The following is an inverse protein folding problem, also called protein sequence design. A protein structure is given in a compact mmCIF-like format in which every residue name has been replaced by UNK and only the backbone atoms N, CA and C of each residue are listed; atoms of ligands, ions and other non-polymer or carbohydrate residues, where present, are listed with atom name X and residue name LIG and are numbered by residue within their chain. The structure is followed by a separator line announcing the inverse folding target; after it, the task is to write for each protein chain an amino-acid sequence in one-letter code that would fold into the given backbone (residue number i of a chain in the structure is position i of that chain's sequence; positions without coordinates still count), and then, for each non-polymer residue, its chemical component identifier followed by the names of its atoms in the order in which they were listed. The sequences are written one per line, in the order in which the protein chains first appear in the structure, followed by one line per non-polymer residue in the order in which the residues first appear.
data_IF_628394385396
#
_entry.id   IF_628394385396
#
_cell.length_a   1.000
_cell.length_b   1.000
_cell.length_c   1.000
_cell.angle_alpha   90.00
_cell.angle_beta   90.00
_cell.angle_gamma   90.00
#
_symmetry.space_group_name_H-M   'P 1'
#
loop_
_entity.id
_entity.type
_entity.pdbx_description
1 polymer ?
#
# COMPACT_ATOMS: atom_id res chain seq x y z
N UNK A 1 15.79 6.24 -17.84
CA UNK A 1 14.37 5.98 -16.93
C UNK A 1 13.18 6.52 -17.41
N UNK A 2 12.13 5.50 -17.41
CA UNK A 2 10.82 6.09 -18.56
C UNK A 2 9.96 7.08 -17.65
N UNK A 3 9.86 8.08 -17.37
CA UNK A 3 8.95 9.03 -17.15
C UNK A 3 7.50 8.76 -17.02
N UNK A 4 6.72 9.15 -16.11
CA UNK A 4 4.90 9.30 -15.85
C UNK A 4 4.49 9.69 -17.48
N UNK A 5 3.40 9.64 -17.90
CA UNK A 5 2.63 9.79 -18.72
C UNK A 5 1.09 9.79 -18.18
N UNK A 6 0.25 10.23 -19.20
CA UNK A 6 -1.35 10.11 -18.92
C UNK A 6 -1.75 8.39 -19.67
N UNK A 7 -1.16 8.31 -20.17
CA UNK A 7 -1.55 6.49 -19.99
C UNK A 7 -0.34 5.28 -19.07
N UNK A 8 0.61 5.72 -19.26
CA UNK A 8 1.25 5.34 -18.50
C UNK A 8 2.63 5.52 -17.19
N UNK A 9 2.82 4.67 -16.07
CA UNK A 9 3.24 4.85 -15.10
C UNK A 9 4.97 4.67 -15.91
N UNK A 10 6.08 5.58 -15.15
CA UNK A 10 7.36 5.42 -15.14
C UNK A 10 8.06 4.75 -14.62
N UNK A 11 9.43 4.33 -14.63
CA UNK A 11 9.69 3.03 -13.78
C UNK A 11 9.78 3.15 -12.72
N UNK A 12 10.12 5.13 -12.03
CA UNK A 12 10.30 5.19 -10.24
C UNK A 12 8.75 5.06 -9.95
N UNK A 13 7.69 5.36 -9.97
CA UNK A 13 6.22 5.10 -9.90
C UNK A 13 5.86 3.77 -10.05
N UNK A 14 6.70 3.36 -10.96
CA UNK A 14 6.32 1.49 -10.84
C UNK A 14 6.63 0.42 -9.71
N UNK A 15 8.73 1.02 -10.11
CA UNK A 15 9.63 0.07 -8.70
C UNK A 15 8.80 0.76 -7.47
N UNK A 16 8.29 1.80 -7.08
CA UNK A 16 7.99 2.37 -5.97
C UNK A 16 6.71 1.25 -5.45
N UNK A 17 5.73 1.12 -6.00
CA UNK A 17 4.45 0.80 -6.92
C UNK A 17 4.71 -0.98 -5.77
N UNK A 18 5.28 -1.53 -6.75
CA UNK A 18 5.83 -2.85 -6.72
C UNK A 18 6.58 -3.53 -5.27
N UNK A 19 7.63 -2.69 -5.31
CA UNK A 19 8.48 -2.88 -3.55
C UNK A 19 7.50 -2.52 -2.97
N UNK A 20 6.53 -1.68 -2.80
CA UNK A 20 5.65 -1.41 -1.65
C UNK A 20 4.87 -2.58 -1.70
N UNK A 21 3.78 -3.39 -2.55
CA UNK A 21 3.24 -4.43 -2.81
C UNK A 21 3.78 -5.81 -2.40
N UNK A 22 5.12 -5.90 -2.80
CA UNK A 22 5.92 -7.13 -2.04
C UNK A 22 6.01 -7.08 -0.08
N UNK A 23 6.39 -5.33 -0.01
CA UNK A 23 6.10 -5.14 1.76
C UNK A 23 4.89 -5.72 2.16
N UNK A 24 4.28 -5.25 1.59
CA UNK A 24 2.59 -5.46 2.43
C UNK A 24 2.53 -6.74 1.91
N UNK A 25 2.61 -7.44 1.10
CA UNK A 25 2.79 -9.05 1.31
C UNK A 25 3.09 -9.86 2.14
N UNK A 26 4.64 -9.24 2.68
CA UNK A 26 5.38 -9.99 3.71
C UNK A 26 4.70 -9.27 4.81
N UNK A 27 4.24 -8.08 5.07
CA UNK A 27 3.21 -7.83 5.99
C UNK A 27 2.17 -8.62 6.77
N UNK A 28 1.53 -8.67 5.77
CA UNK A 28 -0.05 -9.93 6.17
C UNK A 28 0.99 -11.48 5.99
N UNK A 29 1.86 -11.54 5.55
CA UNK A 29 1.99 -13.14 5.44
C UNK A 29 2.43 -13.32 6.56
N UNK A 30 3.50 -12.35 7.02
CA UNK A 30 4.38 -12.59 8.34
C UNK A 30 3.00 -12.34 9.57
N UNK A 31 2.31 -11.76 9.34
CA UNK A 31 0.73 -11.08 10.71
C UNK A 31 0.15 -12.96 10.61
N UNK A 32 -0.30 -13.70 9.49
CA UNK A 32 -0.93 -14.76 9.21
C UNK A 32 -0.33 -15.55 10.18
N UNK A 33 1.31 -15.66 9.97
CA UNK A 33 2.30 -17.05 10.10
C UNK A 33 2.01 -17.36 11.22
N UNK A 34 2.28 -15.98 12.57
CA UNK A 34 2.66 -16.61 13.68
C UNK A 34 0.94 -16.34 14.30
N UNK A 35 -0.03 -16.29 13.98
CA UNK A 35 -1.49 -16.55 14.68
C UNK A 35 -1.82 -17.74 14.23
N UNK A 36 -1.44 -18.18 13.00
CA UNK A 36 -1.60 -19.97 12.53
C UNK A 36 -0.42 -20.70 13.64
N UNK A 37 0.75 -20.19 14.20
CA UNK A 37 1.89 -21.09 14.65
C UNK A 37 2.64 -19.78 15.49
N UNK A 38 2.00 -20.36 17.08
CA UNK A 38 3.15 -19.47 17.72
C UNK A 38 4.89 -19.48 17.58
N UNK A 39 5.35 -20.38 17.37
CA UNK A 39 6.63 -20.72 16.89
C UNK A 39 7.30 -19.94 15.91
N UNK A 40 6.60 -18.94 14.93
CA UNK A 40 6.54 -17.80 13.90
C UNK A 40 6.40 -16.81 14.77
N UNK A 41 6.59 -16.71 15.65
CA UNK A 41 6.20 -15.22 16.80
C UNK A 41 7.83 -14.26 16.14
N UNK A 42 8.89 -15.04 16.39
CA UNK A 42 10.21 -14.11 15.94
C UNK A 42 10.09 -13.39 14.78
N UNK A 43 8.87 -13.98 13.90
CA UNK A 43 9.32 -12.95 12.42
C UNK A 43 8.61 -11.45 13.07
N UNK A 44 7.92 -11.25 14.03
CA UNK A 44 7.59 -9.83 14.27
C UNK A 44 8.61 -8.99 14.31
N UNK A 45 9.78 -8.88 14.41
CA UNK A 45 11.15 -9.02 14.32
C UNK A 45 11.63 -8.20 12.43
N UNK A 46 11.49 -8.99 11.71
CA UNK A 46 11.10 -8.47 10.33
C UNK A 46 9.94 -7.53 9.78
N UNK A 47 8.67 -8.55 10.41
CA UNK A 47 7.39 -7.34 10.47
C UNK A 47 8.00 -5.65 10.80
N UNK A 48 8.28 -5.90 12.09
CA UNK A 48 8.57 -3.91 12.32
C UNK A 48 9.51 -3.62 11.29
N UNK A 49 10.60 -4.13 11.11
CA UNK A 49 11.43 -3.24 10.03
C UNK A 49 10.58 -3.22 8.81
N UNK A 50 9.79 -3.77 7.96
CA UNK A 50 8.88 -3.82 7.20
C UNK A 50 8.64 -3.11 7.02
N UNK A 51 7.55 -2.25 8.39
CA UNK A 51 6.25 -1.67 8.75
C UNK A 51 7.08 -0.38 8.71
N UNK A 52 8.47 -0.14 9.17
CA UNK A 52 8.87 1.14 9.22
C UNK A 52 9.50 1.42 7.73
N UNK A 53 9.89 0.90 7.00
CA UNK A 53 9.97 0.78 5.35
C UNK A 53 9.24 1.49 4.70
N UNK A 54 8.19 0.74 5.22
CA UNK A 54 6.59 1.04 4.41
C UNK A 54 6.72 2.13 4.43
N UNK A 55 6.77 3.13 5.74
CA UNK A 55 6.54 4.28 6.05
C UNK A 55 7.10 4.99 5.35
N UNK A 56 8.32 5.14 5.20
CA UNK A 56 9.54 5.85 4.19
C UNK A 56 9.29 5.72 2.86
N UNK A 57 9.06 4.13 2.45
CA UNK A 57 8.05 4.32 1.18
C UNK A 57 6.78 4.72 0.35
N UNK A 58 6.08 5.08 1.91
CA UNK A 58 5.06 5.81 1.63
C UNK A 58 5.00 7.54 1.61
N UNK A 59 6.02 7.70 2.39
CA UNK A 59 6.50 8.97 2.00
C UNK A 59 7.00 9.49 0.91
N UNK A 60 8.21 9.00 0.64
CA UNK A 60 9.16 9.05 -1.23
C UNK A 60 7.55 8.74 -2.36
N UNK A 61 7.07 7.64 -2.13
CA UNK A 61 5.74 7.28 -2.91
C UNK A 61 5.31 8.58 -2.87
N UNK A 62 4.04 9.50 -1.99
CA UNK A 62 3.37 10.35 -1.64
C UNK A 62 3.94 11.86 -2.02
N UNK A 63 5.25 12.34 -2.11
CA UNK A 63 6.15 13.09 -2.06
C UNK A 63 6.04 12.98 -4.01
N UNK A 64 6.74 11.98 -4.37
CA UNK A 64 6.53 11.60 -5.73
C UNK A 64 5.24 12.00 -6.08
N UNK A 65 4.37 11.32 -5.47
CA UNK A 65 2.80 11.45 -6.34
C UNK A 65 2.19 13.21 -6.63
N UNK A 66 3.15 13.91 -5.76
CA UNK A 66 2.45 15.45 -5.42
C UNK A 66 3.27 15.85 -6.70
N UNK A 67 4.51 15.74 -6.66
CA UNK A 67 5.05 16.69 -7.84
C UNK A 67 4.91 15.82 -9.03
N UNK A 68 4.58 14.80 -9.61
CA UNK A 68 3.84 14.24 -10.64
C UNK A 68 2.36 13.99 -10.94
N UNK A 69 1.33 15.27 -9.79
CA UNK A 69 0.49 14.84 -9.84
C UNK A 69 -0.75 15.32 -11.18
N UNK A 70 0.10 16.00 -12.09
CA UNK A 70 -0.41 16.87 -13.27
C UNK A 70 -0.47 15.89 -14.35
N UNK A 71 0.75 14.71 -14.10
CA UNK A 71 0.97 13.57 -14.89
C UNK A 71 0.16 12.78 -15.18
N UNK A 72 -0.89 12.65 -14.54
CA UNK A 72 -1.66 11.39 -13.73
C UNK A 72 -3.04 10.82 -14.84
N UNK A 73 -3.48 10.03 -15.18
CA UNK A 73 -4.41 9.40 -15.98
C UNK A 73 -5.70 10.49 -15.17
N UNK A 74 -6.30 11.16 -15.49
CA UNK A 74 -7.58 11.23 -14.98
C UNK A 74 -8.54 9.86 -14.14
N UNK A 75 -9.07 9.99 -13.46
CA UNK A 75 -10.10 9.44 -12.91
C UNK A 75 -11.41 10.29 -11.86
N UNK A 76 -12.59 9.52 -12.23
CA UNK A 76 -13.50 10.11 -11.60
C UNK A 76 -13.45 9.84 -9.77
N UNK A 77 -15.18 10.63 -9.29
CA UNK A 77 -14.52 10.85 -7.75
C UNK A 77 -14.72 9.61 -6.97
N UNK A 78 -15.16 8.68 -7.16
CA UNK A 78 -14.63 6.98 -6.73
C UNK A 78 -13.41 6.97 -6.83
N UNK A 79 -12.44 6.72 -7.86
CA UNK A 79 -11.32 6.36 -7.99
C UNK A 79 -10.05 7.25 -7.31
N UNK A 80 -10.64 8.64 -7.39
CA UNK A 80 -10.16 9.58 -6.60
C UNK A 80 -9.76 9.34 -4.35
N UNK A 81 -11.33 9.21 -4.48
CA UNK A 81 -11.91 8.95 -3.11
C UNK A 81 -11.10 7.35 -2.70
N UNK A 82 -10.82 6.42 -2.91
CA UNK A 82 -10.14 5.03 -3.15
C UNK A 82 -8.69 5.08 -3.06
N UNK A 83 -8.13 6.03 -4.38
CA UNK A 83 -7.25 6.27 -3.76
C UNK A 83 -6.63 7.27 -2.27
N UNK A 84 -7.33 7.99 -1.88
CA UNK A 84 -7.22 8.81 -0.83
C UNK A 84 -7.12 8.48 0.34
N UNK A 85 -8.29 6.85 0.21
CA UNK A 85 -8.22 6.29 1.40
C UNK A 85 -7.01 5.22 1.19
N UNK A 86 -6.75 4.43 0.23
CA UNK A 86 -5.36 3.74 0.71
C UNK A 86 -3.93 4.28 0.84
N UNK A 87 -4.31 5.54 0.17
CA UNK A 87 -2.96 6.72 1.05
C UNK A 87 -2.66 6.96 2.14
N UNK A 88 -4.34 7.24 3.26
CA UNK A 88 -4.36 7.82 4.11
C UNK A 88 -3.88 6.37 5.16
N UNK A 89 -4.44 5.22 4.60
CA UNK A 89 -4.41 3.70 5.06
C UNK A 89 -2.70 3.45 5.31
N UNK A 90 -2.14 3.55 4.21
CA UNK A 90 -0.60 3.33 3.93
C UNK A 90 0.43 4.04 4.98
N UNK A 91 -0.45 5.23 5.78
CA UNK A 91 0.60 5.98 6.81
C UNK A 91 0.00 5.23 7.64
N UNK A 92 -1.41 5.37 8.08
CA UNK A 92 -1.79 5.05 9.55
C UNK A 92 -1.68 3.79 10.14
N UNK A 93 -1.95 2.54 9.31
CA UNK A 93 -1.25 1.21 9.80
C UNK A 93 0.08 1.65 10.02
N UNK A 94 1.46 1.70 9.48
CA UNK A 94 2.35 1.55 10.16
C UNK A 94 2.65 2.85 11.05
N UNK A 95 2.07 3.70 10.96
CA UNK A 95 2.17 5.05 12.23
C UNK A 95 1.50 4.41 13.38
N UNK A 96 0.33 3.79 13.46
CA UNK A 96 -0.50 3.20 14.70
C UNK A 96 0.71 1.40 14.90
N UNK A 97 1.00 1.04 14.04
CA UNK A 97 2.13 -0.18 14.26
C UNK A 97 3.03 0.29 15.16
N UNK A 98 3.66 1.61 15.33
CA UNK A 98 4.81 2.38 15.54
C UNK A 98 4.49 2.84 17.41
N UNK A 99 2.83 3.30 16.95
CA UNK A 99 2.71 4.05 18.58
C UNK A 99 2.04 2.63 19.15
N UNK A 100 1.72 1.44 18.81
CA UNK A 100 1.93 0.52 19.48
C UNK A 100 2.94 0.23 20.14
N UNK A 101 4.41 0.39 19.69
CA UNK A 101 5.83 0.10 20.35
C UNK A 101 5.91 1.00 21.50
N UNK A 102 5.54 1.91 20.94
CA UNK A 102 5.76 3.16 21.97
C UNK A 102 4.61 3.34 22.86
N UNK A 103 3.37 2.76 22.99
CA UNK A 103 2.46 2.76 24.14
C UNK A 103 1.36 3.89 23.72
N UNK A 104 1.55 4.61 22.87
CA UNK A 104 0.51 5.82 22.19
C UNK A 104 -0.91 5.31 22.12
N UNK A 105 -1.57 6.31 22.06
CA UNK A 105 -3.10 6.61 21.97
C UNK A 105 -3.70 5.29 21.20
N UNK A 106 -3.22 5.38 19.77
CA UNK A 106 -4.18 4.58 19.07
C UNK A 106 -3.05 2.98 19.07
N UNK A 107 -2.48 2.39 19.39
CA UNK A 107 -1.45 1.44 18.97
C UNK A 107 -2.33 0.46 19.00
N UNK A 108 -3.84 0.55 19.53
CA UNK A 108 -4.40 -1.11 19.97
C UNK A 108 -5.55 -0.95 18.25
N UNK A 109 -5.38 0.63 17.75
CA UNK A 109 -5.88 0.03 16.48
C UNK A 109 -5.27 -0.86 15.38
N UNK A 110 -3.87 -1.20 15.45
CA UNK A 110 -3.45 -1.20 14.40
C UNK A 110 -3.86 -2.30 13.49
N UNK A 111 -4.76 -3.79 14.37
CA UNK A 111 -5.08 -4.72 13.92
C UNK A 111 -6.69 -4.56 13.46
N UNK A 112 -7.27 -3.44 13.67
CA UNK A 112 -8.25 -3.06 12.67
C UNK A 112 -8.13 -2.17 11.24
N UNK A 113 -7.12 -1.56 11.26
CA UNK A 113 -6.94 -0.73 10.59
C UNK A 113 -5.99 -1.61 9.35
N UNK A 114 -5.27 -2.23 9.88
CA UNK A 114 -4.67 -3.45 8.80
C UNK A 114 -5.60 -4.09 8.31
N UNK A 115 -6.91 -5.13 8.78
CA UNK A 115 -7.88 -5.74 8.04
C UNK A 115 -8.71 -4.43 7.02
N UNK A 116 -8.88 -3.12 7.42
CA UNK A 116 -9.53 -2.45 6.45
C UNK A 116 -8.72 -2.13 5.25
N UNK A 117 -7.26 -1.88 5.45
CA UNK A 117 -6.07 -1.68 4.45
C UNK A 117 -6.38 -3.15 3.78
N UNK A 118 -6.35 -4.10 4.19
CA UNK A 118 -6.17 -5.35 3.69
C UNK A 118 -7.74 -5.47 2.76
N UNK A 119 -8.45 -5.45 2.90
CA UNK A 119 -9.86 -5.21 2.42
C UNK A 119 -9.96 -4.03 0.97
N UNK A 120 -9.47 -3.42 1.51
CA UNK A 120 -9.26 -1.78 0.20
C UNK A 120 -8.22 -2.52 -0.84
N UNK A 121 -7.29 -3.20 -0.37
CA UNK A 121 -5.81 -3.23 -1.28
C UNK A 121 -7.01 -4.38 -2.22
N UNK A 122 -7.76 -5.54 -1.66
CA UNK A 122 -8.30 -6.73 -2.48
C UNK A 122 -9.36 -6.39 -3.44
N UNK A 123 -10.25 -4.94 -2.97
CA UNK A 123 -10.32 -4.37 -3.82
C UNK A 123 -10.23 -3.41 -5.05
N UNK A 124 -9.46 -3.00 -4.58
CA UNK A 124 -7.93 -2.32 -5.44
C UNK A 124 -7.57 -3.02 -6.82
N UNK A 125 -7.39 -4.70 -5.88
CA UNK A 125 -6.72 -5.51 -6.90
C UNK A 125 -8.02 -5.88 -8.18
N UNK A 126 -8.77 -6.10 -7.18
CA UNK A 126 -10.14 -6.57 -8.21
C UNK A 126 -10.63 -5.70 -9.16
N UNK A 127 -10.96 -4.71 -8.52
CA UNK A 127 -11.27 -3.21 -9.50
C UNK A 127 -10.40 -3.44 -10.63
N UNK A 128 -8.83 -2.95 -10.50
CA UNK A 128 -7.99 -3.37 -11.72
C UNK A 128 -8.17 -4.42 -13.03
N UNK A 129 -8.47 -5.53 -12.04
CA UNK A 129 -8.50 -6.92 -12.37
C UNK A 129 -10.06 -7.06 -13.40
N UNK A 130 -10.58 -6.52 -13.13
CA UNK A 130 -12.30 -6.05 -13.70
C UNK A 130 -12.69 -5.08 -15.07
N UNK A 131 -12.01 -4.09 -14.09
CA UNK A 131 -11.42 -2.91 -15.87
C UNK A 131 -10.45 -3.53 -16.84
N UNK A 132 -9.76 -4.55 -16.46
CA UNK A 132 -8.81 -5.35 -17.45
C UNK A 132 -9.86 -5.87 -18.52
N UNK A 133 -10.30 -7.00 -17.80
CA UNK A 133 -11.32 -7.76 -18.13
C UNK A 133 -12.18 -7.25 -19.07
N UNK A 134 -12.98 -5.77 -19.13
CA UNK A 134 -13.72 -4.88 -19.76
C UNK A 134 -13.08 -3.96 -21.09
N UNK A 135 -11.35 -4.45 -21.31
CA UNK A 135 -10.71 -3.80 -22.11
C UNK A 135 -10.13 -2.59 -21.58
N UNK A 136 -10.37 -1.74 -20.63
CA UNK A 136 -10.27 -0.69 -20.16
C UNK A 136 -8.82 -1.32 -19.85
N UNK A 137 -7.34 -1.16 -20.48
CA UNK A 137 -5.80 -1.13 -20.16
C UNK A 137 -5.70 -0.42 -18.59
N UNK A 138 -6.12 -1.03 -17.68
CA UNK A 138 -5.39 -0.32 -16.67
C UNK A 138 -4.28 -0.55 -15.73
N UNK A 139 -4.64 -1.89 -15.78
CA UNK A 139 -3.68 -2.88 -15.06
C UNK A 139 -2.14 -2.71 -15.89
N UNK A 140 -2.34 -2.87 -17.10
CA UNK A 140 -1.16 -2.55 -18.20
C UNK A 140 -0.42 -1.72 -17.52
N UNK A 141 -1.16 -0.25 -17.10
CA UNK A 141 -0.64 1.44 -16.77
C UNK A 141 0.85 0.68 -15.96
N UNK A 142 0.47 -0.25 -15.16
CA UNK A 142 1.77 -0.64 -13.75
C UNK A 142 2.49 -1.75 -14.23
N UNK A 143 2.38 -2.47 -15.22
CA UNK A 143 2.84 -3.54 -15.41
C UNK A 143 4.18 -3.19 -16.75
#
# INVERSE_FOLDING_TARGET
MQTDTATRYGTVSRTLHWAMAACYLLMFATALAWNLNDALKPLIKLHKAAGLLLLLLALVRFVWALVHFQRRPAGGVAVKAGHLALYALMFAVPASGMARQFHGAFGNAHGALAFVFFLLIAGHIAMTVLHQRRGEAILQRML
#
